data_IF_002847733824
#
_entry.id   IF_002847733824
#
_cell.length_a   1.000
_cell.length_b   1.000
_cell.length_c   1.000
_cell.angle_alpha   90.00
_cell.angle_beta   90.00
_cell.angle_gamma   90.00
#
_symmetry.space_group_name_H-M   'P 1'
#
loop_
_entity.id
_entity.type
_entity.pdbx_description
1 polymer ?
#
# COMPACT_ATOMS: atom_id res chain seq x y z
N UNK A 1 -0.13 -8.44 7.24
CA UNK A 1 0.44 -7.38 6.09
C UNK A 1 0.32 -8.25 4.07
N UNK A 2 0.95 -9.46 4.62
CA UNK A 2 0.90 -10.03 3.00
C UNK A 2 -0.14 -10.11 2.15
N UNK A 3 -1.25 -10.57 3.17
CA UNK A 3 -2.64 -11.18 3.19
C UNK A 3 -3.58 -10.44 2.55
N UNK A 4 -3.16 -8.95 3.40
CA UNK A 4 -3.85 -7.87 3.86
C UNK A 4 -3.85 -7.71 2.39
N UNK A 5 -2.35 -6.83 2.00
CA UNK A 5 -2.06 -6.26 0.34
C UNK A 5 -2.71 -6.79 -0.51
N UNK A 6 -2.73 -8.44 -0.32
CA UNK A 6 -3.23 -9.40 -1.33
C UNK A 6 -4.90 -8.60 -2.07
N UNK A 7 -5.58 -8.95 -0.38
CA UNK A 7 -7.23 -8.39 0.12
C UNK A 7 -7.31 -7.22 -0.85
N UNK A 8 -6.63 -6.15 -0.67
CA UNK A 8 -6.56 -4.62 -1.23
C UNK A 8 -6.67 -4.92 -2.51
N UNK A 9 -5.42 -5.73 -3.15
CA UNK A 9 -5.24 -5.61 -4.77
C UNK A 9 -6.54 -6.28 -5.37
N UNK A 10 -7.33 -7.29 -4.01
CA UNK A 10 -8.82 -7.93 -5.42
C UNK A 10 -9.35 -6.97 -4.76
N UNK A 11 -9.82 -6.18 -4.22
CA UNK A 11 -10.97 -5.53 -4.00
C UNK A 11 -11.06 -4.68 -5.03
N UNK A 12 -9.61 -3.86 -4.97
CA UNK A 12 -9.94 -2.39 -6.31
C UNK A 12 -10.16 -3.37 -7.70
N UNK A 13 -9.62 -4.52 -7.87
CA UNK A 13 -10.18 -5.18 -9.01
C UNK A 13 -11.25 -5.11 -9.10
N UNK A 14 -12.12 -5.71 -8.11
CA UNK A 14 -14.05 -6.13 -8.54
C UNK A 14 -14.44 -4.60 -7.96
N UNK A 15 -13.45 -3.86 -7.96
CA UNK A 15 -14.20 -2.19 -8.40
C UNK A 15 -14.30 -1.57 -9.55
N UNK A 16 -13.10 -2.32 -10.09
CA UNK A 16 -13.47 -2.36 -11.93
C UNK A 16 -11.73 -0.95 -11.86
N UNK A 17 -11.28 -1.04 -10.53
CA UNK A 17 -10.41 0.69 -10.59
C UNK A 17 -8.72 -0.37 -11.57
N UNK A 18 -8.86 -1.54 -12.04
CA UNK A 18 -7.78 -2.15 -12.93
C UNK A 18 -8.04 -3.25 -13.43
N UNK A 19 -7.77 -3.27 -14.46
CA UNK A 19 -7.94 -5.22 -15.05
C UNK A 19 -6.89 -6.02 -14.63
N UNK A 20 -7.04 -7.04 -14.66
CA UNK A 20 -5.66 -8.13 -14.33
C UNK A 20 -5.05 -8.05 -15.57
N UNK A 21 -4.93 -8.34 -16.33
CA UNK A 21 -4.16 -7.52 -17.35
C UNK A 21 -2.91 -6.71 -17.16
N UNK A 22 -3.49 -5.22 -16.40
CA UNK A 22 -2.91 -4.22 -15.62
C UNK A 22 -1.82 -4.28 -15.04
N UNK A 23 -2.70 -5.03 -13.83
CA UNK A 23 -2.21 -5.60 -12.42
C UNK A 23 -0.49 -6.35 -12.96
N UNK A 24 -0.97 -7.42 -13.82
CA UNK A 24 0.48 -8.28 -14.50
C UNK A 24 1.29 -7.25 -15.27
N UNK A 25 1.26 -6.91 -16.16
CA UNK A 25 2.19 -5.83 -16.79
C UNK A 25 2.62 -5.16 -15.46
N UNK A 26 2.14 -4.23 -14.61
CA UNK A 26 2.90 -3.39 -13.90
C UNK A 26 3.53 -4.26 -12.61
N UNK A 27 3.00 -5.50 -12.26
CA UNK A 27 3.53 -6.53 -11.33
C UNK A 27 4.89 -6.99 -12.04
N UNK A 28 4.84 -7.28 -13.47
CA UNK A 28 6.31 -8.15 -14.32
C UNK A 28 7.32 -7.02 -14.61
N UNK A 29 6.76 -5.79 -14.32
CA UNK A 29 7.73 -4.90 -14.14
C UNK A 29 8.47 -4.69 -13.47
N UNK A 30 7.88 -4.73 -12.37
CA UNK A 30 8.24 -4.65 -10.81
C UNK A 30 9.32 -5.23 -10.65
N UNK A 31 8.97 -7.31 -10.92
CA UNK A 31 10.15 -8.28 -10.69
C UNK A 31 11.12 -8.23 -11.60
N UNK A 32 11.32 -7.69 -12.63
CA UNK A 32 12.26 -7.71 -13.33
C UNK A 32 12.91 -6.38 -13.36
N UNK A 33 13.15 -5.64 -12.10
CA UNK A 33 13.92 -4.89 -12.45
C UNK A 33 15.42 -5.39 -11.54
N UNK A 34 16.30 -4.85 -12.11
CA UNK A 34 17.78 -4.69 -12.11
C UNK A 34 18.02 -4.36 -10.68
N UNK A 35 18.51 -5.40 -9.72
CA UNK A 35 18.50 -5.35 -8.41
C UNK A 35 17.45 -6.01 -7.91
N UNK A 36 16.23 -7.33 -8.58
CA UNK A 36 15.65 -8.34 -7.39
C UNK A 36 16.60 -8.82 -6.77
N UNK A 37 15.90 -9.05 -5.49
CA UNK A 37 16.76 -10.48 -5.15
C UNK A 37 16.26 -11.76 -5.60
N UNK A 38 17.30 -12.34 -5.69
CA UNK A 38 17.49 -13.78 -6.67
C UNK A 38 17.12 -14.88 -6.07
N UNK A 39 16.51 -14.63 -4.46
CA UNK A 39 15.95 -15.61 -3.79
C UNK A 39 14.77 -15.31 -3.16
N UNK A 40 14.24 -14.24 -4.14
CA UNK A 40 12.84 -13.42 -4.14
C UNK A 40 12.10 -13.16 -2.58
N UNK A 41 13.32 -13.14 -1.78
CA UNK A 41 12.66 -12.11 -0.25
C UNK A 41 11.91 -10.85 -0.63
N UNK A 42 12.25 -10.12 -1.60
CA UNK A 42 11.57 -8.75 -2.09
C UNK A 42 10.81 -8.96 -2.29
N UNK A 43 9.79 -10.29 -3.00
CA UNK A 43 8.88 -10.27 -3.75
C UNK A 43 7.35 -9.48 -3.71
N UNK A 44 7.16 -9.66 -2.11
CA UNK A 44 5.89 -9.03 -0.95
C UNK A 44 6.18 -7.39 -1.67
N UNK A 45 7.64 -6.58 -1.27
CA UNK A 45 7.83 -5.35 -1.36
C UNK A 45 7.94 -5.22 -2.80
N UNK A 46 8.15 -5.73 -4.23
CA UNK A 46 8.12 -5.62 -5.47
C UNK A 46 6.69 -5.50 -5.44
N UNK A 47 5.84 -6.59 -5.24
CA UNK A 47 4.36 -6.63 -5.65
C UNK A 47 3.59 -4.86 -4.74
N UNK A 48 4.12 -4.94 -3.56
CA UNK A 48 3.51 -3.58 -2.97
C UNK A 48 3.66 -2.18 -3.62
N UNK A 49 5.23 -2.36 -4.54
CA UNK A 49 5.33 -1.26 -5.44
C UNK A 49 4.36 -1.33 -6.37
N UNK A 50 4.15 -2.45 -6.81
CA UNK A 50 3.57 -2.58 -7.90
C UNK A 50 2.06 -1.56 -7.86
N UNK A 51 1.10 -1.96 -6.85
CA UNK A 51 0.34 -1.96 -6.26
C UNK A 51 0.12 -0.17 -6.26
N UNK A 52 1.17 0.14 -5.52
CA UNK A 52 1.21 1.94 -5.30
C UNK A 52 1.65 2.45 -6.64
N UNK A 53 2.43 2.09 -7.29
CA UNK A 53 2.86 2.56 -8.72
C UNK A 53 1.44 2.51 -9.55
N UNK A 54 0.53 1.29 -9.84
CA UNK A 54 -1.28 1.51 -10.41
C UNK A 54 -1.69 2.13 -9.98
N UNK A 55 -1.76 2.61 -8.81
CA UNK A 55 -3.03 3.62 -7.77
C UNK A 55 -2.35 5.15 -8.25
N UNK A 56 -0.92 5.31 -8.50
CA UNK A 56 -0.37 6.32 -8.30
C UNK A 56 -0.99 7.18 -9.99
N UNK A 57 -0.49 5.74 -10.95
CA UNK A 57 -0.83 6.06 -12.15
C UNK A 57 -2.15 6.50 -12.51
N UNK A 58 -3.38 5.92 -11.92
CA UNK A 58 -4.64 6.23 -11.82
C UNK A 58 -5.07 7.50 -10.98
N UNK A 59 -4.43 8.17 -10.59
CA UNK A 59 -4.47 9.16 -9.85
C UNK A 59 -5.88 8.85 -8.82
N UNK A 60 -5.66 7.41 -8.16
CA UNK A 60 -6.51 7.26 -7.14
C UNK A 60 -6.08 7.39 -5.37
N UNK A 61 -4.88 7.12 -5.90
CA UNK A 61 -3.95 7.22 -4.39
C UNK A 61 -2.14 7.74 -4.79
N UNK A 62 -1.66 8.76 -4.66
CA UNK A 62 -0.22 8.68 -5.31
C UNK A 62 0.88 8.63 -4.02
N UNK A 63 1.71 8.56 -4.30
CA UNK A 63 2.50 7.59 -3.03
C UNK A 63 2.92 8.94 -1.85
N UNK A 64 2.40 10.15 -2.44
CA UNK A 64 2.32 11.21 -1.16
C UNK A 64 0.97 11.10 0.14
N UNK A 65 -0.17 10.52 -1.28
CA UNK A 65 -1.31 10.26 -0.03
C UNK A 65 -0.60 9.30 0.92
N UNK A 66 -0.24 8.09 0.42
CA UNK A 66 0.27 6.89 1.09
C UNK A 66 0.81 7.04 1.86
N UNK A 67 1.87 7.51 1.90
CA UNK A 67 3.13 8.17 3.21
C UNK A 67 2.49 8.97 4.02
N UNK A 68 1.27 9.93 3.98
CA UNK A 68 0.67 10.54 4.57
C UNK A 68 -0.05 10.09 5.32
N UNK A 69 -0.51 9.10 4.60
CA UNK A 69 -1.94 8.47 5.87
C UNK A 69 -0.75 7.13 6.42
N UNK A 70 0.15 6.40 5.68
CA UNK A 70 1.18 5.79 6.90
C UNK A 70 1.61 6.53 7.80
N UNK A 71 1.93 8.05 8.20
CA UNK A 71 2.34 8.55 8.52
C UNK A 71 1.66 8.94 9.93
N UNK A 72 0.44 9.04 9.67
CA UNK A 72 -1.23 9.43 10.39
C UNK A 72 -1.13 8.25 11.11
N UNK A 73 -1.12 6.73 10.64
CA UNK A 73 -1.48 5.60 11.43
C UNK A 73 -0.35 5.62 11.99
N UNK A 74 1.22 5.81 11.92
CA UNK A 74 2.16 5.79 12.90
C UNK A 74 2.09 7.06 14.36
N UNK A 75 1.87 8.18 14.05
CA UNK A 75 1.30 8.99 15.16
C UNK A 75 0.23 8.70 16.06
N UNK A 76 -1.05 8.04 15.65
CA UNK A 76 -2.37 7.30 15.93
C UNK A 76 -1.56 5.98 16.87
N UNK A 77 -1.22 5.43 16.72
CA UNK A 77 -0.44 4.34 17.69
C UNK A 77 0.33 4.78 18.42
N UNK A 78 0.94 5.58 18.15
CA UNK A 78 1.87 6.05 19.29
C UNK A 78 1.03 7.15 20.21
N UNK A 79 0.10 8.13 19.62
CA UNK A 79 -0.82 8.11 20.69
C UNK A 79 -1.89 7.69 21.22
N UNK A 80 -2.28 6.14 21.14
CA UNK A 80 -2.95 5.49 21.64
C UNK A 80 -2.36 4.88 23.05
N UNK A 81 -3.19 4.75 24.30
CA UNK A 81 -2.63 4.45 25.35
C UNK A 81 -2.73 2.71 25.06
N UNK A 82 -1.85 1.70 26.02
CA UNK A 82 -1.62 0.62 25.80
C UNK A 82 -3.61 -0.14 26.58
N UNK A 83 -3.81 -1.08 25.46
CA UNK A 83 -5.31 -1.53 25.59
C UNK A 83 -6.27 -0.59 24.87
N UNK A 84 -6.52 0.13 24.31
CA UNK A 84 -7.22 0.82 23.36
C UNK A 84 -6.82 0.85 22.08
N UNK A 85 -8.33 0.57 21.29
CA UNK A 85 -7.94 0.07 20.16
C UNK A 85 -7.12 1.47 18.93
N UNK A 86 -6.39 1.33 18.29
CA UNK A 86 -5.78 2.27 17.42
C UNK A 86 -6.25 2.84 16.24
N UNK A 87 -7.07 4.19 16.17
CA UNK A 87 -7.91 4.84 15.30
C UNK A 87 -7.35 5.93 14.70
N UNK A 88 -7.66 6.13 13.23
CA UNK A 88 -7.04 7.18 12.77
C UNK A 88 -6.95 8.68 13.33
N UNK A 89 -8.03 8.39 13.74
CA UNK A 89 -9.04 10.21 14.71
C UNK A 89 -8.11 10.19 16.17
N UNK A 90 -7.05 9.34 16.47
CA UNK A 90 -6.16 9.45 17.16
C UNK A 90 -4.84 10.03 17.29
N UNK A 91 -4.80 10.54 15.64
CA UNK A 91 -3.45 11.36 15.17
C UNK A 91 -3.78 12.69 15.55
N UNK A 92 -2.89 13.17 16.81
CA UNK A 92 -2.74 14.78 17.00
C UNK A 92 -2.22 15.58 16.10
N UNK A 93 -2.14 15.46 14.84
CA UNK A 93 -1.98 16.05 13.51
C UNK A 93 -3.43 16.19 12.90
N UNK A 94 -4.24 15.19 13.29
CA UNK A 94 -5.47 15.41 12.44
C UNK A 94 -6.56 16.13 12.80
N UNK A 95 -6.80 16.27 14.06
CA UNK A 95 -7.40 17.47 15.20
C UNK A 95 -7.27 18.60 14.65
N UNK A 96 -6.30 19.13 13.87
CA UNK A 96 -6.27 20.37 13.56
C UNK A 96 -7.10 21.39 12.59
#
# INVERSE_FOLDING_TARGET
WQAEAFAITVALHDKGMFSWSEWADVLSAEVKRPGAASDGHDYYEQRLAALENLLSTKGVAGRNDVDSLAAAWERAAHATPHGKPILLENDPQRAG
#
